data_IF_470876840733
#
_entry.id   IF_470876840733
#
_cell.length_a   1.000
_cell.length_b   1.000
_cell.length_c   1.000
_cell.angle_alpha   90.00
_cell.angle_beta   90.00
_cell.angle_gamma   90.00
#
_symmetry.space_group_name_H-M   'P 1'
#
loop_
_entity.id
_entity.type
_entity.pdbx_description
1 polymer ?
#
# COMPACT_ATOMS: atom_id res chain seq x y z
N UNK A 1 46.82 -17.72 -19.21
CA UNK A 1 46.93 -16.52 -20.09
C UNK A 1 45.96 -16.64 -21.61
N UNK A 2 44.84 -17.30 -21.64
CA UNK A 2 44.56 -17.07 -22.49
C UNK A 2 42.71 -16.89 -22.24
N UNK A 3 42.20 -16.99 -20.63
CA UNK A 3 41.27 -16.37 -20.40
C UNK A 3 40.53 -15.17 -20.10
N UNK A 4 42.02 -14.59 -19.48
CA UNK A 4 41.94 -12.95 -19.38
C UNK A 4 41.76 -12.12 -20.68
N UNK A 5 41.71 -12.66 -21.78
CA UNK A 5 41.92 -11.48 -23.18
C UNK A 5 40.19 -11.86 -23.21
N UNK A 6 39.65 -12.66 -22.80
CA UNK A 6 38.08 -13.12 -23.75
C UNK A 6 37.14 -11.87 -22.96
N UNK A 7 37.58 -12.07 -21.10
CA UNK A 7 36.63 -10.87 -20.35
C UNK A 7 37.08 -9.83 -20.44
N UNK A 8 38.12 -8.96 -20.91
CA UNK A 8 38.30 -7.54 -21.11
C UNK A 8 37.63 -7.41 -23.01
N UNK A 9 37.66 -8.70 -23.73
CA UNK A 9 36.98 -8.47 -25.24
C UNK A 9 35.53 -8.12 -24.78
N UNK A 10 34.51 -8.04 -23.93
CA UNK A 10 33.16 -8.72 -23.36
C UNK A 10 32.51 -7.09 -23.03
N UNK A 11 34.07 -6.89 -21.98
CA UNK A 11 33.74 -5.21 -21.44
C UNK A 11 33.77 -4.37 -22.43
N UNK A 12 34.75 -4.36 -23.41
CA UNK A 12 35.25 -3.39 -24.28
C UNK A 12 34.02 -3.35 -24.89
N UNK A 13 33.26 -4.60 -25.28
CA UNK A 13 32.26 -4.61 -26.74
C UNK A 13 30.89 -4.12 -25.85
N UNK A 14 30.44 -4.28 -24.47
CA UNK A 14 29.50 -3.67 -23.83
C UNK A 14 29.60 -2.32 -23.69
N UNK A 15 30.63 -2.13 -23.20
CA UNK A 15 31.46 -0.21 -23.01
C UNK A 15 31.35 0.38 -24.38
N UNK A 16 31.76 0.01 -25.72
CA UNK A 16 31.35 0.58 -27.24
C UNK A 16 30.23 0.23 -27.66
N UNK A 17 28.84 -0.88 -27.20
CA UNK A 17 27.55 -0.60 -27.51
C UNK A 17 26.55 0.65 -26.74
N UNK A 18 27.44 0.82 -25.44
CA UNK A 18 26.81 1.88 -24.56
C UNK A 18 26.95 3.47 -25.31
N UNK A 19 28.54 3.47 -25.44
CA UNK A 19 28.51 4.77 -26.15
C UNK A 19 28.51 4.86 -28.29
N UNK A 20 28.03 3.80 -28.61
CA UNK A 20 27.29 3.87 -29.81
C UNK A 20 26.22 4.58 -30.17
N UNK A 21 25.15 4.53 -28.74
CA UNK A 21 23.69 4.24 -28.93
C UNK A 21 23.39 5.98 -28.40
N UNK A 22 24.46 6.36 -28.04
CA UNK A 22 24.63 8.45 -27.83
C UNK A 22 23.52 8.26 -26.43
N UNK A 23 23.87 7.49 -25.44
CA UNK A 23 23.18 7.41 -24.09
C UNK A 23 24.18 8.88 -23.49
N UNK A 24 23.00 9.62 -22.73
CA UNK A 24 23.62 10.91 -22.10
C UNK A 24 23.80 10.42 -20.85
N UNK A 25 24.77 9.68 -20.59
CA UNK A 25 25.31 8.50 -18.96
C UNK A 25 26.31 9.92 -18.56
N UNK A 26 25.40 11.05 -17.64
CA UNK A 26 26.43 11.55 -16.79
C UNK A 26 27.96 10.38 -16.11
N UNK A 27 28.58 10.31 -15.97
CA UNK A 27 29.37 9.79 -14.90
C UNK A 27 28.86 8.87 -13.99
N UNK A 28 28.01 7.51 -14.19
CA UNK A 28 27.72 6.82 -13.44
C UNK A 28 28.70 5.37 -13.25
N UNK A 29 28.69 5.33 -11.81
CA UNK A 29 30.13 4.05 -11.69
C UNK A 29 29.90 2.90 -12.40
N UNK A 30 30.86 1.97 -12.33
CA UNK A 30 30.91 0.93 -13.62
C UNK A 30 30.17 -0.02 -13.46
N UNK A 31 29.00 -0.02 -12.61
CA UNK A 31 27.87 -1.31 -12.82
C UNK A 31 26.61 -1.01 -13.46
N UNK A 32 26.03 0.09 -13.68
CA UNK A 32 24.90 0.75 -13.96
C UNK A 32 24.99 -0.06 -14.98
N UNK A 33 23.63 -0.76 -16.00
CA UNK A 33 23.40 -0.96 -17.45
C UNK A 33 21.98 -0.18 -17.76
N UNK A 34 22.32 0.61 -18.96
CA UNK A 34 21.43 1.39 -19.65
C UNK A 34 21.29 0.69 -21.17
N UNK A 35 20.41 0.74 -21.30
CA UNK A 35 19.56 0.13 -22.88
C UNK A 35 18.52 1.17 -23.70
N UNK A 36 19.28 1.50 -24.17
CA UNK A 36 18.42 2.29 -25.03
C UNK A 36 18.96 3.92 -24.88
N UNK A 37 19.05 5.24 -25.70
CA UNK A 37 19.60 6.31 -25.45
C UNK A 37 18.50 6.85 -24.93
N UNK A 38 17.51 7.06 -24.70
CA UNK A 38 16.08 7.42 -24.32
C UNK A 38 15.77 7.32 -22.76
N UNK A 39 16.93 6.05 -22.32
CA UNK A 39 17.21 6.17 -21.06
C UNK A 39 18.00 7.28 -20.03
N UNK A 40 17.46 7.90 -18.52
CA UNK A 40 18.15 8.76 -17.75
C UNK A 40 18.71 8.03 -16.74
N UNK A 41 19.82 7.96 -16.06
CA UNK A 41 20.01 7.70 -15.09
C UNK A 41 21.50 8.67 -14.39
N UNK A 42 20.52 9.14 -13.18
CA UNK A 42 21.69 9.98 -12.47
C UNK A 42 21.67 9.78 -10.92
N UNK A 43 23.16 10.20 -10.80
CA UNK A 43 23.20 9.68 -9.32
C UNK A 43 23.41 8.27 -8.72
N UNK A 44 22.54 7.27 -9.44
CA UNK A 44 22.93 5.98 -9.00
C UNK A 44 23.56 5.07 -9.07
N UNK A 45 24.13 4.23 -8.25
CA UNK A 45 25.09 3.15 -8.56
C UNK A 45 24.20 2.01 -8.76
N UNK A 46 24.76 1.25 -9.46
CA UNK A 46 24.00 -0.31 -10.13
C UNK A 46 22.93 -0.33 -10.26
N UNK A 47 22.26 0.76 -11.13
CA UNK A 47 21.04 0.99 -11.77
C UNK A 47 21.11 0.36 -12.68
N UNK A 48 19.75 -0.40 -13.30
CA UNK A 48 19.14 -0.91 -14.18
C UNK A 48 18.11 -0.13 -14.99
N UNK A 49 18.44 0.34 -16.17
CA UNK A 49 17.10 1.17 -17.54
C UNK A 49 17.20 0.61 -18.57
N UNK A 50 15.60 -0.72 -18.42
CA UNK A 50 16.10 -1.03 -19.56
C UNK A 50 14.55 -0.82 -20.31
N UNK A 51 14.46 -0.75 -21.62
CA UNK A 51 12.93 -0.04 -22.27
C UNK A 51 13.54 1.43 -22.26
N UNK A 52 12.44 2.10 -22.85
CA UNK A 52 12.73 3.63 -23.22
C UNK A 52 11.93 4.66 -22.80
N UNK A 53 12.96 5.97 -22.68
CA UNK A 53 12.24 7.05 -21.69
C UNK A 53 12.30 6.51 -19.70
N UNK A 54 13.44 5.59 -19.46
CA UNK A 54 12.79 5.21 -18.14
C UNK A 54 14.03 6.23 -17.18
N UNK A 55 13.72 6.84 -15.96
CA UNK A 55 14.40 7.54 -15.39
C UNK A 55 14.76 6.46 -13.98
N UNK A 56 15.63 6.33 -13.87
CA UNK A 56 16.66 6.04 -12.68
C UNK A 56 17.31 7.11 -12.06
N UNK A 57 17.24 7.54 -11.04
CA UNK A 57 17.80 8.84 -9.73
C UNK A 57 17.94 7.89 -8.27
N UNK A 58 18.52 8.92 -7.59
CA UNK A 58 18.17 8.96 -6.25
C UNK A 58 17.38 9.40 -5.85
N UNK A 59 16.35 9.05 -4.69
CA UNK A 59 15.63 9.79 -4.07
C UNK A 59 15.70 11.12 -3.83
N UNK A 60 15.50 12.34 -4.11
CA UNK A 60 15.93 13.85 -3.62
C UNK A 60 16.17 13.51 -1.82
N UNK A 61 17.59 14.15 -1.12
CA UNK A 61 17.92 14.14 -0.03
C UNK A 61 17.00 14.80 0.83
N UNK A 62 16.14 15.31 0.76
CA UNK A 62 15.49 16.47 1.11
C UNK A 62 13.82 15.74 1.34
N UNK A 63 13.72 15.12 1.00
CA UNK A 63 12.10 14.28 1.18
C UNK A 63 12.38 13.67 2.84
N UNK A 64 12.17 13.64 3.62
CA UNK A 64 11.90 13.51 4.88
C UNK A 64 10.66 12.67 5.00
N UNK A 65 10.38 11.50 4.88
CA UNK A 65 9.75 10.57 5.56
C UNK A 65 9.46 10.76 6.92
N UNK A 66 8.87 11.11 7.37
CA UNK A 66 8.29 10.87 9.12
C UNK A 66 8.15 9.65 8.87
N UNK A 67 8.72 8.51 9.75
CA UNK A 67 8.18 7.76 10.50
C UNK A 67 7.44 8.13 11.85
N UNK A 68 5.96 7.95 11.85
CA UNK A 68 5.04 8.22 12.79
C UNK A 68 5.69 7.47 13.98
N UNK A 69 6.25 6.60 14.32
CA UNK A 69 6.55 5.83 15.33
C UNK A 69 8.13 6.39 15.92
N UNK A 70 8.24 7.66 16.91
CA UNK A 70 9.12 7.81 17.84
C UNK A 70 10.37 7.73 17.60
N UNK A 71 11.13 7.67 16.43
CA UNK A 71 12.58 7.84 16.19
C UNK A 71 12.64 9.36 15.94
N UNK A 72 13.72 10.15 16.78
CA UNK A 72 14.04 11.33 16.28
C UNK A 72 14.73 11.41 15.44
N UNK A 73 14.05 12.28 14.85
CA UNK A 73 14.93 12.93 13.51
C UNK A 73 17.00 12.98 13.46
N UNK A 74 17.66 12.08 13.53
CA UNK A 74 18.71 12.01 13.48
C UNK A 74 19.07 12.13 11.86
N UNK A 75 19.21 13.27 11.29
CA UNK A 75 19.71 13.82 10.51
C UNK A 75 21.41 13.61 10.13
N UNK A 76 22.14 12.68 11.18
CA UNK A 76 23.14 12.73 11.39
C UNK A 76 23.92 11.55 10.97
N UNK A 77 22.91 10.65 10.77
CA UNK A 77 22.59 8.82 10.40
C UNK A 77 22.16 8.70 8.97
N UNK A 78 22.51 10.17 8.24
CA UNK A 78 22.18 10.14 6.43
C UNK A 78 23.61 10.34 6.01
N UNK A 79 24.54 10.13 6.35
CA UNK A 79 25.71 10.51 6.09
C UNK A 79 26.44 9.00 5.37
N UNK A 80 25.53 8.38 5.09
CA UNK A 80 26.02 7.22 4.35
C UNK A 80 25.80 7.21 2.55
N UNK A 81 26.72 7.32 1.62
CA UNK A 81 26.74 6.42 0.58
C UNK A 81 25.45 5.70 0.37
N UNK A 82 24.05 5.68 0.25
CA UNK A 82 23.14 4.82 0.08
C UNK A 82 23.28 4.76 -1.52
N UNK A 83 23.94 3.94 -1.84
CA UNK A 83 24.33 3.26 -3.24
C UNK A 83 22.86 3.10 -3.99
N UNK A 84 22.31 3.75 -4.92
CA UNK A 84 20.61 3.10 -5.23
C UNK A 84 20.82 1.85 -6.44
N UNK A 85 20.59 0.78 -5.38
CA UNK A 85 20.52 -0.42 -6.58
C UNK A 85 19.02 -0.40 -7.21
N UNK A 86 18.86 0.24 -8.03
CA UNK A 86 17.59 0.98 -8.55
C UNK A 86 17.02 0.49 -9.78
N UNK A 87 15.68 -0.05 -10.23
CA UNK A 87 15.36 -0.78 -11.59
C UNK A 87 14.56 -0.51 -11.94
N UNK A 88 14.44 0.10 -13.65
CA UNK A 88 13.53 0.82 -14.23
C UNK A 88 13.34 -0.29 -15.83
N UNK A 89 12.08 -0.93 -15.96
CA UNK A 89 12.16 -1.96 -16.79
C UNK A 89 10.58 -1.54 -17.70
N UNK A 90 10.81 -1.26 -18.64
CA UNK A 90 9.88 -1.06 -19.43
C UNK A 90 9.79 0.50 -20.62
N UNK A 91 8.21 1.31 -20.64
CA UNK A 91 8.69 2.83 -21.37
C UNK A 91 8.41 3.77 -20.09
N UNK A 92 8.78 4.70 -20.16
CA UNK A 92 8.57 5.96 -19.33
C UNK A 92 8.73 5.42 -17.86
N UNK A 93 9.37 4.64 -17.41
CA UNK A 93 9.31 4.18 -15.91
C UNK A 93 10.22 5.21 -14.97
N UNK A 94 9.50 5.38 -13.28
CA UNK A 94 10.68 5.93 -12.89
C UNK A 94 10.75 5.85 -11.53
N UNK A 95 12.56 5.49 -11.43
CA UNK A 95 12.52 4.54 -10.13
C UNK A 95 13.64 5.63 -9.19
N UNK A 96 13.23 6.21 -8.40
CA UNK A 96 13.42 7.08 -7.71
C UNK A 96 14.14 6.59 -6.12
N UNK A 97 14.93 6.38 -5.38
CA UNK A 97 15.14 5.93 -3.99
C UNK A 97 16.75 5.06 -4.20
N UNK A 98 16.53 4.33 -2.91
CA UNK A 98 17.78 3.43 -3.26
C UNK A 98 16.29 2.23 -3.08
N UNK A 99 17.25 1.35 -3.77
CA UNK A 99 16.68 -0.01 -4.12
C UNK A 99 15.18 -0.12 -4.68
N UNK A 100 14.88 1.22 -5.40
CA UNK A 100 13.48 1.51 -5.90
C UNK A 100 13.15 0.55 -7.23
N UNK A 101 11.85 -0.39 -7.68
CA UNK A 101 11.45 -0.92 -8.35
C UNK A 101 10.47 -0.27 -9.64
N UNK A 102 10.39 0.13 -10.56
CA UNK A 102 9.77 0.52 -11.08
C UNK A 102 9.51 -0.27 -12.35
N UNK A 103 8.57 -1.48 -12.96
CA UNK A 103 7.88 -1.74 -13.96
C UNK A 103 6.72 -1.64 -14.79
N UNK A 104 7.23 -1.47 -16.10
CA UNK A 104 5.71 -1.51 -16.99
C UNK A 104 5.47 -0.17 -17.73
N UNK A 105 4.43 0.25 -17.60
CA UNK A 105 4.96 1.81 -18.55
C UNK A 105 4.34 2.62 -17.41
N UNK A 106 5.17 3.94 -17.67
CA UNK A 106 4.58 4.85 -16.51
C UNK A 106 4.43 4.78 -15.23
N UNK A 107 4.93 3.37 -14.78
CA UNK A 107 5.12 3.01 -13.27
C UNK A 107 6.43 4.32 -12.53
N UNK A 108 5.74 4.58 -11.46
CA UNK A 108 6.59 5.70 -10.55
C UNK A 108 6.44 4.70 -9.21
N UNK A 109 8.39 4.31 -8.71
CA UNK A 109 8.69 3.90 -7.55
C UNK A 109 9.34 5.22 -7.20
N UNK A 110 9.16 5.91 -6.28
CA UNK A 110 9.21 7.24 -5.91
C UNK A 110 10.39 7.53 -4.64
N UNK A 111 9.98 6.62 -4.07
CA UNK A 111 11.00 6.56 -2.43
C UNK A 111 12.05 5.08 -2.29
N UNK A 112 12.48 5.00 -1.23
CA UNK A 112 13.27 3.68 -0.89
C UNK A 112 12.53 2.90 -0.82
N UNK A 113 13.42 1.76 -1.38
CA UNK A 113 12.60 0.53 -1.00
C UNK A 113 11.29 0.27 -1.63
N UNK A 114 10.53 1.03 -2.47
CA UNK A 114 9.26 1.08 -2.68
C UNK A 114 9.69 0.59 -4.06
N UNK A 115 7.63 -0.42 -4.59
CA UNK A 115 7.95 -1.22 -5.66
C UNK A 115 6.44 -0.77 -6.37
N UNK A 116 6.78 -0.43 -7.72
CA UNK A 116 5.48 -0.15 -8.77
C UNK A 116 5.89 -0.90 -10.02
N UNK A 117 4.63 -2.21 -9.91
CA UNK A 117 5.02 -2.75 -10.95
C UNK A 117 3.25 -2.56 -11.67
N UNK A 118 2.77 -1.92 -13.35
CA UNK A 118 2.06 -2.25 -13.67
C UNK A 118 1.74 -0.50 -14.77
N UNK A 119 0.94 -0.81 -15.43
CA UNK A 119 0.79 0.57 -16.06
C UNK A 119 0.31 1.92 -14.97
N UNK A 120 0.98 2.86 -15.31
CA UNK A 120 0.68 4.25 -14.18
C UNK A 120 0.46 3.77 -12.58
N UNK A 121 1.30 2.59 -12.38
CA UNK A 121 1.27 2.43 -10.92
C UNK A 121 2.03 2.88 -10.23
N UNK A 122 2.09 3.58 -9.02
CA UNK A 122 2.34 4.84 -8.30
C UNK A 122 3.18 4.11 -6.57
N UNK A 123 4.12 3.94 -6.49
CA UNK A 123 4.36 3.68 -4.99
C UNK A 123 5.58 5.20 -4.07
N UNK A 124 4.71 5.74 -3.63
CA UNK A 124 5.18 7.23 -3.59
C UNK A 124 5.96 7.71 -2.21
N UNK A 125 5.75 6.33 -1.21
CA UNK A 125 6.76 6.67 -0.05
C UNK A 125 7.54 5.52 0.02
N UNK A 126 8.88 5.79 1.13
CA UNK A 126 9.01 4.46 1.50
C UNK A 126 8.45 3.10 2.25
N UNK A 127 8.75 2.00 1.10
CA UNK A 127 8.74 0.83 1.80
C UNK A 127 6.96 0.37 1.21
N UNK A 128 6.96 1.82 0.09
CA UNK A 128 5.66 1.14 -0.68
C UNK A 128 5.44 0.70 -1.47
N UNK A 129 4.46 -0.40 -1.89
CA UNK A 129 4.07 -1.03 -3.02
C UNK A 129 2.45 -1.04 -3.35
N UNK A 130 3.03 -0.91 -4.72
CA UNK A 130 1.72 -0.70 -6.12
C UNK A 130 2.21 -1.35 -7.18
N UNK A 131 1.02 -2.93 -7.05
CA UNK A 131 1.47 -3.41 -7.91
C UNK A 131 -0.33 -3.49 -8.82
N UNK A 132 -0.31 -3.21 -10.04
CA UNK A 132 -1.58 -3.42 -11.22
C UNK A 132 -1.57 -2.21 -12.06
N UNK A 133 -2.50 -2.14 -13.01
CA UNK A 133 -2.84 -0.67 -13.75
C UNK A 133 -3.58 0.16 -12.46
N UNK A 134 -2.82 1.66 -12.95
CA UNK A 134 -3.25 2.36 -11.91
C UNK A 134 -3.44 2.19 -10.41
N UNK A 135 -3.11 0.94 -9.75
CA UNK A 135 -2.41 0.76 -8.33
C UNK A 135 -2.05 1.93 -7.72
N UNK A 136 -2.17 2.55 -6.52
CA UNK A 136 -1.73 3.93 -6.22
C UNK A 136 -1.20 3.49 -4.66
N UNK A 137 -0.31 3.54 -4.06
CA UNK A 137 0.43 3.40 -2.37
C UNK A 137 1.09 4.34 -2.41
N UNK A 138 0.07 5.42 -1.94
CA UNK A 138 0.50 6.84 -1.40
C UNK A 138 1.54 7.29 0.21
N UNK A 139 1.52 6.73 0.93
CA UNK A 139 2.06 6.66 1.99
C UNK A 139 2.80 5.58 2.61
N UNK A 140 3.66 5.83 3.85
CA UNK A 140 4.77 4.79 3.88
C UNK A 140 4.13 3.80 4.20
N UNK A 141 4.62 2.20 4.13
CA UNK A 141 4.46 0.97 4.32
C UNK A 141 3.11 0.51 3.56
N UNK A 142 3.00 1.31 3.11
CA UNK A 142 1.43 1.13 2.14
C UNK A 142 1.15 0.11 0.88
N UNK A 143 0.56 -0.84 0.87
CA UNK A 143 0.44 -1.39 0.28
C UNK A 143 -1.12 -1.61 -0.93
N UNK A 144 -0.94 -1.52 -1.88
CA UNK A 144 -2.15 -1.17 -3.54
C UNK A 144 -1.69 -2.51 -4.13
N UNK A 145 -2.58 -3.29 -4.22
CA UNK A 145 -2.61 -4.58 -5.23
C UNK A 145 -4.39 -4.84 -6.03
N UNK A 146 -3.73 -4.42 -7.19
CA UNK A 146 -5.08 -4.74 -8.09
C UNK A 146 -5.30 -3.54 -9.38
N UNK A 147 -6.21 -3.99 -9.91
CA UNK A 147 -6.39 -2.75 -10.63
C UNK A 147 -7.15 -1.60 -9.89
N UNK A 148 -6.63 -0.39 -9.83
CA UNK A 148 -7.42 0.62 -9.31
C UNK A 148 -7.23 0.53 -7.83
N UNK A 149 -5.80 -0.51 -7.34
CA UNK A 149 -6.55 -0.57 -5.65
C UNK A 149 -5.42 0.94 -5.38
N UNK A 150 -6.48 1.39 -3.91
CA UNK A 150 -5.91 2.59 -3.03
C UNK A 150 -5.38 2.27 -2.06
N UNK A 151 -4.28 2.33 -1.54
CA UNK A 151 -3.74 2.22 -0.07
C UNK A 151 -2.71 4.02 -0.38
N UNK A 152 -3.99 4.31 0.75
CA UNK A 152 -3.97 5.91 1.22
C UNK A 152 -3.19 6.36 2.85
N UNK A 153 -3.15 5.33 3.61
CA UNK A 153 -3.38 5.50 4.92
C UNK A 153 -1.90 4.91 5.10
N UNK A 154 -1.33 5.22 6.62
CA UNK A 154 0.30 4.91 6.66
C UNK A 154 -0.24 3.09 7.25
N UNK A 155 0.74 2.24 6.86
CA UNK A 155 0.80 1.32 7.04
C UNK A 155 -0.70 0.36 6.22
N UNK A 156 -1.18 0.97 5.08
CA UNK A 156 -2.76 0.71 4.97
C UNK A 156 -2.27 -0.51 4.04
N UNK A 157 -3.30 -1.42 3.56
CA UNK A 157 -2.88 -2.70 2.74
C UNK A 157 -4.57 -2.75 2.16
N UNK A 158 -4.23 -2.43 0.80
CA UNK A 158 -5.70 -2.57 -0.42
C UNK A 158 -5.07 -3.41 -1.24
N UNK A 159 -5.95 -4.82 -1.56
CA UNK A 159 -5.68 -6.16 -2.65
C UNK A 159 -7.17 -6.13 -2.50
N UNK A 160 -6.86 -6.01 -3.99
CA UNK A 160 -8.36 -6.45 -5.03
C UNK A 160 -8.85 -5.38 -5.80
N UNK A 161 -9.78 -5.49 -6.88
CA UNK A 161 -9.79 -4.15 -7.79
C UNK A 161 -11.12 -3.52 -7.09
N UNK A 162 -10.29 -1.86 -7.63
CA UNK A 162 -10.83 -1.19 -6.90
C UNK A 162 -10.83 -1.10 -5.52
N UNK A 163 -10.20 -1.74 -4.22
CA UNK A 163 -10.18 -1.70 -2.89
C UNK A 163 -9.13 -0.66 -2.67
N UNK A 164 -9.98 -0.06 -1.39
CA UNK A 164 -9.74 1.32 -0.95
C UNK A 164 -9.35 1.13 0.55
N UNK A 165 -7.76 1.43 1.20
CA UNK A 165 -7.50 1.49 2.33
C UNK A 165 -7.06 2.89 2.48
N UNK A 166 -7.99 3.91 2.90
CA UNK A 166 -7.46 5.35 2.99
C UNK A 166 -7.04 5.77 4.59
N UNK A 167 -7.38 5.35 5.52
CA UNK A 167 -6.79 5.61 6.61
C UNK A 167 -5.64 4.77 6.78
N UNK A 168 -4.84 5.21 8.70
CA UNK A 168 -3.85 4.35 9.19
C UNK A 168 -4.25 3.24 9.75
N UNK A 169 -3.42 1.96 9.49
CA UNK A 169 -3.38 0.60 9.85
C UNK A 169 -4.74 0.00 9.19
N UNK A 170 -5.60 0.73 7.98
CA UNK A 170 -6.61 -0.06 7.76
C UNK A 170 -6.25 -0.77 6.74
N UNK A 171 -7.15 -2.23 6.30
CA UNK A 171 -7.03 -3.16 5.59
C UNK A 171 -8.54 -3.48 4.21
N UNK A 172 -8.41 -3.36 3.24
CA UNK A 172 -9.44 -3.45 2.60
C UNK A 172 -8.99 -4.85 1.51
N UNK A 173 -9.22 -5.52 1.32
CA UNK A 173 -9.26 -7.59 0.91
C UNK A 173 -10.49 -7.50 -0.03
N UNK A 174 -10.84 -7.60 -1.27
CA UNK A 174 -11.62 -7.51 -2.42
C UNK A 174 -11.90 -6.82 -3.16
N UNK A 175 -12.64 -7.37 -4.38
CA UNK A 175 -13.18 -6.19 -5.08
C UNK A 175 -14.05 -5.10 -4.44
N UNK A 176 -13.67 -4.12 -4.71
CA UNK A 176 -14.57 -2.82 -4.04
C UNK A 176 -14.47 -2.53 -2.87
N UNK A 177 -13.88 -3.57 -1.77
CA UNK A 177 -13.54 -3.27 -0.89
C UNK A 177 -13.09 -2.10 -0.09
N UNK A 178 -13.86 -1.21 0.71
CA UNK A 178 -13.37 0.12 1.08
C UNK A 178 -13.33 0.02 2.93
N UNK A 179 -11.76 0.25 3.19
CA UNK A 179 -11.64 0.36 4.70
C UNK A 179 -11.33 1.88 4.88
N UNK A 180 -12.22 3.49 5.39
CA UNK A 180 -12.13 4.36 5.49
C UNK A 180 -11.88 4.64 6.89
N UNK A 181 -11.91 3.84 8.17
CA UNK A 181 -11.81 4.23 9.60
C UNK A 181 -10.22 3.57 9.69
N UNK A 182 -9.93 4.80 11.04
CA UNK A 182 -8.60 4.41 11.61
C UNK A 182 -8.77 2.69 11.97
N UNK A 183 -7.66 1.94 11.91
CA UNK A 183 -7.33 0.28 12.16
C UNK A 183 -9.06 -0.04 11.34
N UNK A 184 -9.53 0.69 11.08
CA UNK A 184 -10.62 -0.89 9.72
C UNK A 184 -10.03 -1.55 9.20
N UNK A 185 -11.00 -2.68 9.16
CA UNK A 185 -10.53 -4.16 8.25
C UNK A 185 -11.72 -3.97 7.41
N UNK A 186 -12.00 -4.42 6.29
CA UNK A 186 -13.08 -4.67 5.27
C UNK A 186 -12.35 -5.50 4.16
N UNK A 187 -13.06 -6.97 5.05
CA UNK A 187 -12.62 -7.97 3.83
C UNK A 187 -14.19 -8.72 3.20
N UNK A 188 -13.70 -9.07 1.85
CA UNK A 188 -15.16 -9.28 1.04
C UNK A 188 -15.15 -8.79 -0.34
N UNK A 189 -15.75 -8.79 -1.46
CA UNK A 189 -16.48 -7.84 -2.17
C UNK A 189 -16.92 -6.86 -1.67
N UNK A 190 -17.41 -5.87 -2.14
CA UNK A 190 -18.01 -4.72 -1.75
C UNK A 190 -18.00 -4.06 -0.31
N UNK A 191 -17.52 -5.27 0.90
CA UNK A 191 -17.54 -4.74 2.17
C UNK A 191 -17.18 -3.50 2.42
N UNK A 192 -17.67 -3.04 3.66
CA UNK A 192 -17.49 -1.68 3.65
C UNK A 192 -17.08 -1.78 5.72
N UNK A 193 -16.10 -0.98 6.10
CA UNK A 193 -15.32 -0.37 7.45
C UNK A 193 -15.17 0.76 7.08
N UNK A 194 -16.18 1.42 7.48
CA UNK A 194 -15.79 3.06 7.01
C UNK A 194 -15.40 4.20 8.51
N UNK A 195 -15.42 3.59 9.76
CA UNK A 195 -15.51 4.06 10.89
C UNK A 195 -14.41 3.66 12.21
N UNK A 196 -13.99 4.16 13.19
CA UNK A 196 -12.86 3.91 14.04
C UNK A 196 -12.51 2.33 14.38
N UNK A 197 -11.97 1.38 14.17
CA UNK A 197 -11.77 0.16 14.42
C UNK A 197 -13.15 -0.60 13.83
N UNK A 198 -13.29 -0.63 13.03
CA UNK A 198 -14.83 -0.83 12.06
C UNK A 198 -14.39 -2.00 11.35
N UNK A 199 -15.19 -3.41 11.27
CA UNK A 199 -14.57 -4.75 10.73
C UNK A 199 -15.59 -5.08 9.87
N UNK A 200 -15.94 -5.41 8.83
CA UNK A 200 -16.81 -5.88 7.63
C UNK A 200 -16.30 -7.23 6.93
N UNK A 201 -16.43 -8.55 7.53
CA UNK A 201 -16.36 -9.56 7.03
C UNK A 201 -17.39 -10.43 6.23
N UNK A 202 -17.35 -10.16 4.85
CA UNK A 202 -18.16 -10.95 4.27
C UNK A 202 -18.46 -10.05 2.51
N UNK A 203 -19.55 -10.82 1.81
CA UNK A 203 -19.56 -10.23 0.59
C UNK A 203 -20.04 -8.63 1.00
N UNK A 204 -20.30 -7.63 0.82
CA UNK A 204 -21.46 -6.77 0.64
C UNK A 204 -21.35 -6.24 2.64
N UNK A 205 -20.77 -6.96 3.28
CA UNK A 205 -20.90 -6.72 4.83
C UNK A 205 -20.55 -5.07 5.30
N UNK A 206 -21.03 -4.67 5.67
CA UNK A 206 -20.95 -2.90 6.48
C UNK A 206 -21.21 -3.10 7.88
N UNK A 207 -20.01 -2.37 8.76
CA UNK A 207 -19.57 -1.73 9.46
C UNK A 207 -19.52 -0.15 10.00
N UNK A 208 -20.76 0.58 9.83
CA UNK A 208 -20.48 1.92 9.89
C UNK A 208 -20.03 3.01 11.28
N UNK A 209 -20.20 2.51 12.43
CA UNK A 209 -20.02 2.87 13.54
C UNK A 209 -18.95 2.43 14.07
N UNK A 210 -18.28 3.34 15.07
CA UNK A 210 -16.70 3.25 15.63
C UNK A 210 -16.92 1.68 16.83
N UNK A 211 -16.29 0.71 16.41
CA UNK A 211 -15.97 -0.59 17.18
C UNK A 211 -17.00 -1.65 16.28
N UNK A 212 -17.85 -0.85 15.69
CA UNK A 212 -19.00 -1.72 14.91
C UNK A 212 -18.02 -3.15 14.31
N UNK A 213 -18.78 -4.37 14.39
CA UNK A 213 -18.20 -5.59 13.42
C UNK A 213 -19.60 -6.31 13.16
N UNK A 214 -19.46 -6.75 11.30
CA UNK A 214 -20.47 -6.89 10.27
C UNK A 214 -19.76 -8.40 10.05
N UNK A 215 -20.36 -9.54 10.35
CA UNK A 215 -19.89 -10.73 9.96
C UNK A 215 -21.12 -11.65 9.57
N UNK A 216 -20.99 -11.68 7.88
CA UNK A 216 -21.90 -12.45 6.83
C UNK A 216 -21.74 -11.70 5.73
N UNK A 217 -22.36 -11.99 4.80
CA UNK A 217 -23.20 -11.90 3.93
C UNK A 217 -23.91 -10.64 4.01
N UNK A 218 -24.04 -9.48 3.30
CA UNK A 218 -24.98 -8.59 3.43
C UNK A 218 -25.49 -8.21 4.80
N UNK A 219 -24.05 -8.28 6.14
CA UNK A 219 -24.62 -8.09 7.57
C UNK A 219 -24.39 -6.64 7.45
N UNK A 220 -25.03 -5.57 8.51
CA UNK A 220 -25.33 -4.32 8.73
C UNK A 220 -24.81 -3.78 10.16
N UNK A 221 -23.63 -3.60 10.63
CA UNK A 221 -23.59 -3.65 11.73
C UNK A 221 -23.51 -1.57 11.70
N UNK A 222 -24.65 -0.67 12.48
CA UNK A 222 -24.35 0.80 12.27
C UNK A 222 -24.85 0.98 13.50
N UNK A 223 -24.63 0.47 14.57
CA UNK A 223 -24.70 0.83 16.04
C UNK A 223 -23.07 1.10 16.73
N UNK A 224 -22.90 1.64 17.41
CA UNK A 224 -21.36 1.70 18.50
C UNK A 224 -21.20 0.25 19.14
N UNK A 225 -20.56 0.09 18.96
CA UNK A 225 -19.64 -1.24 19.79
C UNK A 225 -20.81 -2.25 19.58
N UNK A 226 -21.09 -2.61 18.67
CA UNK A 226 -22.80 -3.15 18.10
C UNK A 226 -22.07 -4.49 17.01
N UNK A 227 -22.35 -6.00 16.99
CA UNK A 227 -22.12 -6.92 16.20
C UNK A 227 -23.18 -7.59 15.18
N UNK A 228 -23.43 -7.33 14.14
CA UNK A 228 -24.38 -8.48 12.89
C UNK A 228 -23.67 -9.54 12.69
N UNK A 229 -24.00 -10.53 13.16
CA UNK A 229 -23.55 -12.19 13.05
C UNK A 229 -24.49 -12.60 12.43
N UNK A 230 -24.32 -13.22 10.96
CA UNK A 230 -25.22 -13.71 10.14
C UNK A 230 -25.59 -13.18 8.87
N UNK A 231 -25.85 -13.32 7.68
CA UNK A 231 -25.98 -13.24 6.63
C UNK A 231 -27.55 -12.19 6.93
N UNK A 232 -27.46 -10.98 6.42
CA UNK A 232 -28.24 -10.32 6.20
C UNK A 232 -28.75 -9.89 7.39
N UNK A 233 -27.94 -9.80 8.81
CA UNK A 233 -28.22 -9.23 10.16
C UNK A 233 -28.05 -7.93 10.07
N UNK A 234 -28.43 -7.83 10.90
CA UNK A 234 -28.96 -6.04 11.19
C UNK A 234 -28.54 -5.54 12.91
N UNK A 235 -27.88 -4.43 13.14
CA UNK A 235 -27.85 -4.00 14.41
C UNK A 235 -28.89 -2.74 14.58
N UNK A 236 -29.48 -2.78 16.18
CA UNK A 236 -30.32 -1.84 16.74
C UNK A 236 -29.61 -1.51 17.71
N UNK A 237 -30.12 -0.04 18.36
CA UNK A 237 -30.20 0.52 19.30
C UNK A 237 -30.08 -0.46 20.47
N UNK A 238 -28.64 -0.27 21.18
CA UNK A 238 -28.80 -1.19 22.15
C UNK A 238 -29.65 -0.33 23.22
N UNK A 239 -30.46 -1.01 24.14
CA UNK A 239 -31.19 -0.65 25.10
C UNK A 239 -31.23 -1.61 26.59
N UNK A 240 -31.07 -0.75 27.81
CA UNK A 240 -31.39 -1.04 28.87
C UNK A 240 -32.56 -1.94 29.03
N UNK A 241 -32.73 -3.00 29.30
CA UNK A 241 -33.90 -3.80 29.84
C UNK A 241 -33.99 -4.16 31.21
N UNK A 242 -34.94 -4.06 31.53
CA UNK A 242 -35.06 -3.99 33.23
C UNK A 242 -36.50 -4.98 33.36
N UNK A 243 -36.63 -5.46 32.72
CA UNK A 243 -37.42 -7.03 32.86
C UNK A 243 -37.82 -7.41 31.09
N UNK A 244 -37.94 -8.68 31.23
CA UNK A 244 -38.63 -9.71 29.91
C UNK A 244 -40.04 -10.19 29.97
N UNK A 245 -41.05 -10.54 29.25
CA UNK A 245 -42.18 -10.84 29.33
C UNK A 245 -42.06 -12.23 28.07
N UNK A 246 -42.27 -13.38 28.95
CA UNK A 246 -41.89 -14.87 27.99
C UNK A 246 -43.53 -15.22 28.16
N UNK A 247 -43.70 -15.91 27.44
CA UNK A 247 -45.50 -16.34 26.88
C UNK A 247 -46.33 -16.01 28.85
N UNK A 248 -46.47 -14.95 28.49
CA UNK A 248 -47.27 -13.87 29.62
C UNK A 248 -47.00 -13.87 30.71
N UNK A 249 -45.71 -14.13 30.98
CA UNK A 249 -45.14 -14.05 32.49
C UNK A 249 -44.13 -13.36 32.59
N UNK A 250 -44.05 -11.99 33.63
CA UNK A 250 -43.13 -10.67 33.28
C UNK A 250 -41.80 -11.06 34.68
N UNK A 251 -40.63 -11.36 33.84
CA UNK A 251 -39.06 -11.30 34.63
C UNK A 251 -38.66 -10.12 34.52
N UNK A 252 -38.07 -9.41 35.88
CA UNK A 252 -37.99 -7.90 36.26
C UNK A 252 -36.71 -8.21 36.72
N UNK A 253 -36.20 -6.97 37.54
CA UNK A 253 -35.10 -7.44 38.47
C UNK A 253 -33.35 -8.06 38.23
N UNK A 254 -33.51 -7.48 36.27
CA UNK A 254 -31.88 -7.96 36.11
C UNK A 254 -30.82 -7.14 36.68
N UNK A 255 -30.07 -7.86 36.67
CA UNK A 255 -28.59 -7.30 37.24
C UNK A 255 -28.12 -6.58 36.06
N UNK A 256 -28.18 -5.07 36.47
CA UNK A 256 -26.85 -4.47 35.28
C UNK A 256 -27.88 -3.04 35.08
N UNK A 257 -29.35 -3.28 35.68
CA UNK A 257 -30.22 -2.73 34.94
C UNK A 257 -30.27 -0.97 35.45
N UNK A 258 -30.05 -0.02 35.07
CA UNK A 258 -29.69 1.59 34.83
C UNK A 258 -28.04 1.45 34.36
N UNK A 259 -27.19 0.58 33.96
CA UNK A 259 -26.40 0.47 33.26
C UNK A 259 -26.45 1.27 31.29
N UNK A 260 -25.82 1.97 31.21
CA UNK A 260 -26.26 2.49 29.96
C UNK A 260 -25.47 1.44 28.82
N UNK A 261 -26.33 0.92 28.18
CA UNK A 261 -26.20 -0.17 27.19
C UNK A 261 -25.00 0.15 26.50
N UNK A 262 -23.84 -0.63 25.70
CA UNK A 262 -22.88 -0.06 25.00
C UNK A 262 -22.63 -0.28 23.78
N UNK A 263 -23.24 -1.59 23.29
CA UNK A 263 -23.52 -2.17 22.05
C UNK A 263 -24.77 -3.31 21.97
N UNK A 264 -25.13 -3.76 20.91
CA UNK A 264 -25.90 -4.42 20.55
C UNK A 264 -25.35 -6.24 19.63
N UNK A 265 -26.17 -7.17 19.48
CA UNK A 265 -25.93 -8.61 18.78
C UNK A 265 -27.32 -8.64 18.53
N UNK A 266 -27.19 -9.37 17.22
CA UNK A 266 -28.13 -9.58 16.19
C UNK A 266 -27.23 -10.67 15.34
#
# INVERSE_FOLDING_TARGET
MREMKHSKKLAFAVLAAVTAVGANVNPVDAASVVMDNTNVVTGANNAVAYGSGNTVKESDANFRDRDYENEPDDATKRTGDWKSNSVAIGVNNTAAGTSALAMGNSSKALMNESIAIGHSAEAQRTWSTAIGTRAKASEVRSQAIGYEALASGYKSNAIGSSAQATNNHSVAMGSSALASGDHAQAFGAGAQATNVRSNAFGSDASATADYAMAIGDHANATHLNSIALGTGSTTSEATAQSSATIAGHTFGGFVGVGSAANGSVS
#
